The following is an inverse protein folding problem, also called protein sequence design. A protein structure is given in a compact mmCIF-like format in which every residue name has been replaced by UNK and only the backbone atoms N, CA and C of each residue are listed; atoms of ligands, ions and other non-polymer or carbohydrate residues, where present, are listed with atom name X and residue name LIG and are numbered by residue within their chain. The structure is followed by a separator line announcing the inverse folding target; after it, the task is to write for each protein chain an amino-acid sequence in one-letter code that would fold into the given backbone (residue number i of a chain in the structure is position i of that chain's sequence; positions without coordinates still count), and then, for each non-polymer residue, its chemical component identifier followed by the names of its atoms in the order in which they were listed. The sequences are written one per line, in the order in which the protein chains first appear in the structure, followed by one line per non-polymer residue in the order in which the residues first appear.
data_IF_769375252653
#
_entry.id   IF_769375252653
#
_cell.length_a   1.000
_cell.length_b   1.000
_cell.length_c   1.000
_cell.angle_alpha   90.00
_cell.angle_beta   90.00
_cell.angle_gamma   90.00
#
_symmetry.space_group_name_H-M   'P 1'
#
loop_
_entity.id
_entity.type
_entity.pdbx_description
1 polymer ?
#
# COMPACT_ATOMS: atom_id res chain seq x y z
N UNK A 1 -18.86 -10.37 -6.90
CA UNK A 1 -17.73 -10.52 -7.66
C UNK A 1 -17.99 -9.73 -8.99
N UNK A 2 -17.61 -8.28 -8.60
CA UNK A 2 -17.75 -6.98 -9.94
C UNK A 2 -16.76 -5.90 -10.10
N UNK A 3 -15.91 -7.28 -11.22
CA UNK A 3 -15.03 -5.79 -11.65
C UNK A 3 -15.14 -5.17 -12.37
N UNK A 4 -15.52 -3.60 -12.38
CA UNK A 4 -16.23 -2.95 -13.03
C UNK A 4 -15.22 -2.44 -14.10
N UNK A 5 -15.23 -2.81 -15.05
CA UNK A 5 -14.12 -2.41 -16.59
C UNK A 5 -15.03 -1.43 -17.05
N UNK A 6 -15.03 -0.12 -17.28
CA UNK A 6 -15.21 1.26 -17.73
C UNK A 6 -14.41 0.51 -19.04
N UNK A 7 -15.54 0.42 -19.87
CA UNK A 7 -15.20 0.09 -21.77
C UNK A 7 -15.10 -1.46 -22.54
N UNK A 8 -16.43 -2.02 -22.88
CA UNK A 8 -16.65 -3.05 -23.83
C UNK A 8 -15.19 -3.61 -24.87
N UNK A 9 -14.96 -4.53 -25.45
CA UNK A 9 -15.96 -5.40 -25.57
C UNK A 9 -15.23 -6.98 -25.82
N UNK A 10 -15.43 -8.32 -25.33
CA UNK A 10 -14.91 -9.52 -26.28
C UNK A 10 -15.17 -10.02 -27.32
N UNK A 11 -13.99 -10.59 -27.99
CA UNK A 11 -13.71 -11.55 -29.25
C UNK A 11 -12.80 -12.53 -28.63
N UNK A 12 -13.56 -13.65 -28.53
CA UNK A 12 -12.48 -15.56 -28.93
C UNK A 12 -11.78 -15.23 -30.16
N UNK A 13 -10.54 -16.43 -29.77
CA UNK A 13 -9.98 -17.15 -29.38
C UNK A 13 -8.06 -17.68 -29.12
N UNK A 14 -8.05 -18.35 -28.48
CA UNK A 14 -6.23 -19.07 -28.07
C UNK A 14 -5.06 -18.34 -28.75
N UNK A 15 -4.19 -17.45 -27.81
CA UNK A 15 -3.11 -16.81 -27.93
C UNK A 15 -3.64 -15.79 -26.94
N UNK A 16 -1.98 -15.52 -26.36
CA UNK A 16 -2.07 -14.72 -24.30
C UNK A 16 -2.53 -13.54 -25.32
N UNK A 17 -4.29 -13.06 -24.96
CA UNK A 17 -4.38 -11.45 -24.65
C UNK A 17 -3.91 -10.35 -23.87
N UNK A 18 -2.50 -9.85 -24.19
CA UNK A 18 -2.12 -8.51 -23.44
C UNK A 18 -2.67 -7.37 -23.95
N UNK A 19 -3.80 -7.44 -23.37
CA UNK A 19 -4.28 -5.91 -23.69
C UNK A 19 -3.83 -4.95 -22.67
N UNK A 20 -2.58 -3.99 -22.89
CA UNK A 20 -2.23 -2.70 -22.41
C UNK A 20 -3.34 -1.98 -21.74
N UNK A 21 -3.74 -2.32 -20.66
CA UNK A 21 -4.78 -1.28 -19.64
C UNK A 21 -3.97 -0.38 -18.81
N UNK A 22 -4.17 0.51 -19.08
CA UNK A 22 -3.22 1.88 -18.32
C UNK A 22 -3.55 1.91 -16.95
N UNK A 23 -4.84 1.23 -16.01
CA UNK A 23 -4.65 1.14 -14.55
C UNK A 23 -5.94 0.10 -14.48
N UNK A 24 -5.86 -0.70 -13.44
CA UNK A 24 -6.25 -1.78 -12.81
C UNK A 24 -6.73 -1.73 -11.46
N UNK A 25 -8.04 -1.88 -11.40
CA UNK A 25 -8.28 -2.05 -9.80
C UNK A 25 -8.69 -3.18 -9.49
N UNK A 26 -8.15 -3.75 -8.43
CA UNK A 26 -8.28 -5.04 -7.92
C UNK A 26 -8.25 -5.04 -5.90
N UNK A 27 -9.94 -5.68 -6.14
CA UNK A 27 -10.33 -5.05 -4.64
C UNK A 27 -10.56 -3.55 -4.30
N UNK A 28 -10.55 -2.63 -4.86
CA UNK A 28 -10.39 -1.13 -4.62
C UNK A 28 -9.18 -0.47 -4.68
N UNK A 29 -8.00 -1.71 -5.18
CA UNK A 29 -6.21 -1.19 -4.77
C UNK A 29 -5.90 -0.89 -6.30
N UNK A 30 -5.36 0.29 -6.58
CA UNK A 30 -4.88 0.07 -8.09
C UNK A 30 -3.82 -0.33 -8.23
N UNK A 31 -3.06 -0.98 -9.90
CA UNK A 31 -2.48 -1.17 -9.71
C UNK A 31 -2.33 -0.74 -11.56
N UNK A 32 -0.80 -0.69 -11.88
CA UNK A 32 -0.38 -0.45 -13.14
C UNK A 32 -0.28 -1.30 -13.90
N UNK A 33 -0.87 -0.83 -15.37
CA UNK A 33 -0.52 -2.05 -16.34
C UNK A 33 1.02 -2.61 -16.59
N UNK A 34 1.66 -1.75 -16.11
CA UNK A 34 2.87 -2.12 -16.67
C UNK A 34 3.70 -3.31 -15.96
N UNK A 35 3.17 -3.74 -14.73
CA UNK A 35 3.39 -4.79 -13.79
C UNK A 35 4.67 -4.09 -12.75
N UNK A 36 4.78 -3.07 -12.99
CA UNK A 36 6.15 -2.55 -12.11
C UNK A 36 5.60 -2.30 -10.51
N UNK A 37 5.69 -2.24 -9.67
CA UNK A 37 5.30 -2.27 -8.31
C UNK A 37 5.22 -0.70 -7.68
N UNK A 38 6.90 -0.08 -8.25
CA UNK A 38 7.18 1.22 -8.07
C UNK A 38 5.90 2.26 -8.98
N UNK A 39 5.39 1.93 -9.88
CA UNK A 39 4.65 2.70 -10.26
C UNK A 39 3.13 2.43 -10.00
N UNK A 40 3.07 1.47 -9.70
CA UNK A 40 1.26 1.09 -8.64
C UNK A 40 1.54 1.56 -7.45
N UNK A 41 2.77 2.14 -6.43
CA UNK A 41 2.56 2.37 -5.36
C UNK A 41 2.05 4.08 -5.30
N UNK A 42 2.96 4.91 -6.68
CA UNK A 42 2.63 6.18 -7.30
C UNK A 42 1.17 6.48 -7.44
N UNK A 43 0.43 5.45 -8.33
CA UNK A 43 -0.73 5.67 -8.46
C UNK A 43 -1.65 5.05 -7.15
N UNK A 44 -1.02 4.34 -6.53
CA UNK A 44 -2.25 3.85 -5.33
C UNK A 44 -2.04 5.26 -4.15
N UNK A 45 -0.46 6.24 -4.61
CA UNK A 45 -0.46 7.46 -3.35
C UNK A 45 -1.37 8.23 -4.33
N UNK A 46 -1.42 8.89 -5.53
CA UNK A 46 -2.21 9.92 -5.94
C UNK A 46 -3.45 9.38 -5.33
N UNK A 47 -4.53 8.07 -5.75
CA UNK A 47 -5.81 7.92 -5.38
C UNK A 47 -5.79 7.83 -3.99
N UNK A 48 -4.86 7.78 -2.99
CA UNK A 48 -5.23 7.78 -1.37
C UNK A 48 -5.37 9.40 -1.20
N UNK A 49 -4.30 10.20 -1.74
CA UNK A 49 -4.10 11.84 -1.81
C UNK A 49 -5.87 12.31 -1.34
N UNK A 50 -6.68 12.12 -2.07
CA UNK A 50 -7.62 12.93 -1.30
C UNK A 50 -8.65 12.16 -0.41
N UNK A 51 -7.99 11.03 0.42
CA UNK A 51 -8.30 11.07 2.19
C UNK A 51 -7.30 11.88 3.01
N UNK A 52 -6.03 12.04 2.43
CA UNK A 52 -5.37 12.50 3.28
C UNK A 52 -5.62 13.93 3.43
N UNK A 53 -6.02 15.02 2.00
CA UNK A 53 -6.86 16.20 1.59
C UNK A 53 -7.80 16.12 2.62
N UNK A 54 -9.05 15.32 2.67
CA UNK A 54 -10.13 15.97 3.28
C UNK A 54 -9.99 16.07 4.72
N UNK A 55 -9.31 14.88 5.67
CA UNK A 55 -8.20 14.96 6.45
C UNK A 55 -7.71 15.91 6.82
N UNK A 56 -6.94 16.67 6.60
CA UNK A 56 -5.99 17.87 6.18
C UNK A 56 -7.35 19.10 6.21
N UNK A 57 -8.28 18.65 5.78
CA UNK A 57 -9.37 20.01 5.83
C UNK A 57 -10.00 20.19 7.01
N UNK A 58 -10.55 18.72 7.59
CA UNK A 58 -10.93 18.25 8.87
C UNK A 58 -10.51 18.85 10.23
N UNK A 59 -8.94 18.72 9.89
CA UNK A 59 -8.06 19.50 11.58
C UNK A 59 -8.04 20.95 11.17
N UNK A 60 -8.19 21.76 10.03
CA UNK A 60 -8.04 23.29 9.80
C UNK A 60 -9.66 23.61 9.98
N UNK A 61 -10.81 23.02 9.73
CA UNK A 61 -12.29 23.37 10.34
C UNK A 61 -12.83 22.96 11.23
N UNK A 62 -12.06 22.23 12.23
CA UNK A 62 -11.99 21.47 13.74
C UNK A 62 -11.33 22.11 14.53
N UNK A 63 -10.65 23.16 14.58
CA UNK A 63 -9.73 23.78 15.77
C UNK A 63 -9.82 23.52 17.11
N UNK A 64 -10.93 23.87 17.23
CA UNK A 64 -11.52 23.45 18.40
C UNK A 64 -11.44 21.74 19.11
N UNK A 65 -11.37 21.33 18.13
CA UNK A 65 -11.70 19.42 18.54
C UNK A 65 -10.60 19.42 19.33
N UNK A 66 -10.09 18.08 20.54
CA UNK A 66 -9.24 17.83 21.23
C UNK A 66 -8.56 16.75 20.41
N UNK A 67 -7.20 17.27 20.52
CA UNK A 67 -6.36 16.49 19.66
C UNK A 67 -6.16 14.58 19.76
N UNK A 68 -7.10 14.03 20.57
CA UNK A 68 -7.44 12.78 20.80
C UNK A 68 -8.69 12.44 20.08
N UNK A 69 -9.09 13.16 19.71
CA UNK A 69 -10.40 12.76 18.81
C UNK A 69 -9.74 12.92 17.24
N UNK A 70 -8.93 14.43 16.73
CA UNK A 70 -8.62 14.11 15.66
C UNK A 70 -7.11 12.90 15.50
N UNK A 71 -6.87 12.76 16.43
CA UNK A 71 -5.40 11.18 16.47
C UNK A 71 -6.45 10.04 16.20
N UNK A 72 -7.45 9.82 16.85
CA UNK A 72 -8.33 8.94 16.16
C UNK A 72 -9.12 8.80 14.95
N UNK A 73 -9.70 9.98 14.28
CA UNK A 73 -10.25 10.46 12.86
C UNK A 73 -8.62 9.97 12.16
N UNK A 74 -7.38 10.43 12.38
CA UNK A 74 -6.29 10.07 11.76
C UNK A 74 -6.30 8.76 11.50
N UNK A 75 -6.41 7.71 13.24
CA UNK A 75 -5.97 5.94 12.31
C UNK A 75 -7.14 5.55 11.57
N UNK A 76 -8.32 6.15 11.84
CA UNK A 76 -9.63 5.58 11.15
C UNK A 76 -9.85 5.91 10.22
N UNK A 77 -9.90 6.92 9.19
CA UNK A 77 -9.46 7.26 8.28
C UNK A 77 -8.84 7.34 6.92
N UNK A 78 -7.22 7.96 7.75
CA UNK A 78 -6.33 7.97 6.94
C UNK A 78 -5.30 6.76 7.07
N UNK A 79 -4.92 6.34 8.22
CA UNK A 79 -3.85 5.14 8.40
C UNK A 79 -4.62 3.63 7.57
N UNK A 80 -5.72 3.50 8.00
CA UNK A 80 -6.57 2.65 7.52
C UNK A 80 -6.85 2.20 6.39
N UNK A 81 -6.94 3.51 5.52
CA UNK A 81 -6.90 3.72 3.88
C UNK A 81 -4.80 3.78 3.00
N UNK A 82 -4.56 3.98 4.06
CA UNK A 82 -2.80 4.37 3.43
C UNK A 82 -2.24 2.74 3.35
N UNK A 83 -2.86 1.62 4.58
CA UNK A 83 -2.37 0.60 4.67
C UNK A 83 -3.19 -0.57 4.03
N UNK A 84 -4.16 -0.46 3.70
CA UNK A 84 -4.87 -0.97 2.60
C UNK A 84 -4.06 -1.36 1.58
N UNK A 85 -4.15 -2.49 1.16
CA UNK A 85 -3.23 -2.98 0.21
C UNK A 85 -1.94 -2.79 -0.02
N UNK A 86 -0.90 -2.66 1.58
CA UNK A 86 0.38 -3.08 1.82
C UNK A 86 1.12 -4.20 1.70
N UNK A 87 -0.06 -5.04 1.87
CA UNK A 87 0.67 -6.70 1.63
C UNK A 87 1.47 -6.82 0.27
N UNK A 88 0.39 -6.56 -0.74
CA UNK A 88 0.85 -6.44 -2.16
C UNK A 88 2.18 -5.02 -2.52
N UNK A 89 2.34 -4.50 -1.86
CA UNK A 89 3.60 -3.98 -2.00
C UNK A 89 4.87 -4.08 -2.40
N UNK A 90 5.06 -5.05 -2.16
CA UNK A 90 6.52 -5.89 -1.77
C UNK A 90 7.44 -5.03 -1.22
N UNK A 91 8.58 -4.58 -2.09
CA UNK A 91 9.70 -4.24 -2.38
C UNK A 91 9.62 -2.61 -2.72
N UNK A 92 8.72 -2.83 -2.83
CA UNK A 92 8.26 -1.03 -4.02
C UNK A 92 8.45 0.23 -2.98
N UNK A 93 9.00 1.09 -3.99
CA UNK A 93 9.34 2.67 -3.48
C UNK A 93 8.19 2.84 -2.23
N UNK A 94 8.21 3.14 -1.02
CA UNK A 94 6.81 3.36 -0.27
C UNK A 94 6.91 5.03 0.13
N UNK A 95 8.01 6.03 -0.71
CA UNK A 95 8.68 7.35 -0.59
C UNK A 95 7.44 8.08 -0.38
N UNK A 96 6.25 7.85 -1.78
CA UNK A 96 5.04 8.29 -2.36
C UNK A 96 4.12 8.93 -0.88
N UNK A 97 3.84 7.17 -0.53
CA UNK A 97 3.26 7.26 0.21
C UNK A 97 3.34 7.81 1.80
N UNK A 98 4.49 7.55 2.14
CA UNK A 98 5.42 8.58 3.61
C UNK A 98 5.36 9.57 3.40
N UNK A 99 5.09 10.66 2.43
CA UNK A 99 4.96 11.91 2.05
C UNK A 99 3.69 12.27 2.07
N UNK A 100 2.63 11.29 2.22
CA UNK A 100 1.32 11.83 2.67
C UNK A 100 0.93 11.43 3.79
N UNK A 101 1.58 10.44 4.36
CA UNK A 101 1.26 10.56 6.03
C UNK A 101 2.24 11.36 7.21
N UNK A 102 3.42 11.70 6.37
CA UNK A 102 4.03 12.90 7.04
C UNK A 102 3.24 14.49 6.76
N UNK A 103 2.80 14.53 5.53
CA UNK A 103 1.95 15.66 5.71
C UNK A 103 0.74 15.83 6.78
N UNK A 104 0.12 14.82 6.59
CA UNK A 104 -1.23 13.68 7.82
C UNK A 104 -0.52 14.52 9.10
N UNK A 105 0.32 13.97 9.70
CA UNK A 105 1.01 13.83 10.79
C UNK A 105 1.37 15.46 11.30
N UNK A 106 2.10 16.27 10.05
CA UNK A 106 2.22 17.80 10.48
C UNK A 106 1.02 18.28 10.91
N UNK A 107 0.01 18.27 9.94
CA UNK A 107 -0.79 18.43 10.17
C UNK A 107 -1.98 18.15 11.82
N UNK A 108 -1.50 17.35 12.16
CA UNK A 108 -2.69 16.45 13.49
C UNK A 108 -2.03 17.23 14.48
N UNK A 109 -0.49 17.31 14.51
CA UNK A 109 0.45 18.60 15.48
C UNK A 109 0.05 19.97 15.01
N UNK A 110 -0.57 20.20 14.34
CA UNK A 110 -0.67 21.57 13.94
C UNK A 110 1.21 22.39 13.66
N UNK A 111 1.43 21.49 13.21
CA UNK A 111 3.03 22.17 13.37
C UNK A 111 2.95 22.85 11.80
N UNK A 112 4.40 23.48 11.23
CA UNK A 112 4.44 24.27 10.26
C UNK A 112 5.67 22.83 9.01
N UNK A 113 5.08 23.26 8.24
CA UNK A 113 5.73 22.26 6.98
C UNK A 113 6.85 21.83 7.04
N UNK A 114 7.94 22.82 7.07
CA UNK A 114 9.39 22.52 7.78
C UNK A 114 9.90 21.76 9.10
N UNK A 115 9.06 21.97 9.63
CA UNK A 115 9.23 20.83 10.75
C UNK A 115 9.99 19.79 10.91
N UNK A 116 10.68 18.73 11.36
CA UNK A 116 11.75 17.44 11.18
C UNK A 116 10.45 16.80 11.65
N UNK A 117 10.33 15.57 10.54
CA UNK A 117 9.49 14.94 10.49
C UNK A 117 9.74 13.26 11.47
N UNK A 118 11.12 13.18 12.01
CA UNK A 118 11.46 12.43 13.08
C UNK A 118 10.89 13.11 14.41
N UNK A 119 10.71 14.06 14.69
CA UNK A 119 10.09 14.37 15.80
C UNK A 119 9.08 14.80 15.63
N UNK A 120 7.67 14.87 15.13
CA UNK A 120 6.59 14.40 15.04
C UNK A 120 6.20 13.30 15.15
N UNK A 121 7.28 12.23 14.93
CA UNK A 121 6.83 10.90 14.65
C UNK A 121 6.95 10.61 16.37
N UNK A 122 8.05 10.90 16.82
CA UNK A 122 8.52 10.70 18.43
C UNK A 122 7.48 11.46 19.17
N UNK A 123 6.88 12.44 19.45
CA UNK A 123 6.14 12.86 19.38
C UNK A 123 4.10 12.50 19.92
N UNK A 124 4.22 11.69 18.63
CA UNK A 124 2.99 10.66 18.52
C UNK A 124 3.40 9.09 18.92
N UNK A 125 4.12 8.98 19.29
CA UNK A 125 4.84 7.37 19.65
C UNK A 125 4.46 6.75 18.51
N UNK A 126 4.92 6.87 17.20
CA UNK A 126 4.39 6.00 16.09
C UNK A 126 6.09 5.88 15.17
N UNK A 127 6.05 4.52 14.61
CA UNK A 127 6.95 4.15 13.85
C UNK A 127 6.80 4.71 12.55
N UNK A 128 8.06 4.69 11.72
CA UNK A 128 7.53 5.09 10.16
C UNK A 128 6.63 4.34 9.51
N UNK A 129 6.38 4.99 8.20
CA UNK A 129 5.38 3.58 7.62
C UNK A 129 5.85 3.25 6.99
N UNK A 130 7.67 2.95 6.80
CA UNK A 130 8.03 1.58 5.97
C UNK A 130 8.39 0.58 7.35
N UNK A 131 8.15 0.49 8.22
CA UNK A 131 8.14 -0.08 9.23
C UNK A 131 6.95 -0.70 9.45
N UNK A 132 5.91 -0.06 9.54
CA UNK A 132 4.72 -0.43 10.14
C UNK A 132 4.15 -1.51 8.59
N UNK A 133 4.09 -0.77 7.46
CA UNK A 133 4.57 -1.67 6.00
C UNK A 133 5.37 -3.36 6.04
N UNK A 134 6.21 -3.07 6.32
CA UNK A 134 7.36 -4.31 6.63
C UNK A 134 6.59 -4.74 7.91
N UNK A 135 5.97 -5.18 9.06
CA UNK A 135 5.45 -5.67 10.19
C UNK A 135 4.40 -6.07 9.48
N UNK A 136 3.17 -5.25 9.00
CA UNK A 136 2.02 -5.77 8.25
C UNK A 136 2.04 -6.98 6.98
N UNK A 137 2.97 -6.77 6.24
CA UNK A 137 3.87 -7.55 5.25
C UNK A 137 4.18 -8.91 5.89
N UNK A 138 4.89 -8.96 6.72
CA UNK A 138 5.83 -9.97 7.51
C UNK A 138 4.81 -10.73 7.98
N UNK A 139 3.26 -10.10 8.60
CA UNK A 139 2.27 -10.64 9.34
C UNK A 139 1.25 -11.62 8.62
N UNK A 140 1.06 -10.48 7.25
CA UNK A 140 0.41 -10.96 5.68
C UNK A 140 1.08 -12.58 5.18
N UNK A 141 2.08 -12.38 5.50
CA UNK A 141 2.64 -13.60 4.69
C UNK A 141 3.48 -15.01 5.55
N UNK A 142 3.30 -14.63 6.98
CA UNK A 142 3.41 -15.92 7.99
C UNK A 142 1.71 -16.64 8.08
N UNK A 143 1.12 -15.89 8.14
CA UNK A 143 -0.33 -16.63 7.90
C UNK A 143 -0.74 -17.25 6.56
N UNK A 144 -0.71 -16.70 5.73
CA UNK A 144 -0.60 -17.43 4.38
C UNK A 144 0.64 -18.20 4.32
N UNK A 145 1.89 -18.40 4.78
CA UNK A 145 2.48 -19.73 4.77
C UNK A 145 2.09 -20.41 5.55
N UNK A 146 1.73 -20.57 6.84
CA UNK A 146 1.35 -21.57 7.48
C UNK A 146 -0.14 -22.10 6.71
N UNK A 147 -1.00 -21.28 6.57
CA UNK A 147 -1.82 -21.76 5.61
C UNK A 147 -1.31 -22.85 4.27
N UNK A 148 -0.61 -22.43 3.87
CA UNK A 148 -0.61 -23.31 2.75
C UNK A 148 0.51 -23.65 2.26
N UNK A 149 1.32 -24.30 3.85
CA UNK A 149 2.50 -25.44 3.23
C UNK A 149 2.35 -26.54 2.67
N UNK A 150 0.85 -27.06 3.28
CA UNK A 150 0.02 -28.33 2.84
C UNK A 150 -0.76 -28.21 1.50
N UNK A 151 -0.83 -27.43 1.01
CA UNK A 151 -1.49 -27.29 -0.01
C UNK A 151 -0.63 -27.92 -1.50
N UNK A 152 -0.85 -28.77 -2.19
CA UNK A 152 -0.37 -29.34 -3.29
C UNK A 152 -1.04 -28.53 -4.62
N UNK A 153 -0.35 -27.67 -5.47
CA UNK A 153 -0.52 -27.21 -6.76
C UNK A 153 -0.62 -25.16 -6.12
N UNK A 154 -0.23 -24.73 -5.02
CA UNK A 154 -0.30 -23.37 -4.73
C UNK A 154 0.84 -22.36 -5.78
N UNK A 155 0.05 -22.20 -6.24
CA UNK A 155 0.94 -20.81 -7.41
C UNK A 155 2.24 -20.12 -6.49
N UNK A 156 1.77 -19.49 -5.14
CA UNK A 156 3.07 -18.71 -4.29
C UNK A 156 3.97 -20.09 -4.14
N UNK A 157 3.45 -21.08 -3.48
CA UNK A 157 4.57 -21.89 -3.32
C UNK A 157 5.58 -22.48 -4.52
N UNK A 158 4.75 -22.71 -5.58
CA UNK A 158 5.66 -22.86 -6.78
C UNK A 158 6.46 -21.64 -7.20
N UNK A 159 5.76 -20.38 -7.20
CA UNK A 159 6.82 -19.03 -7.22
C UNK A 159 8.45 -19.36 -6.55
N UNK A 160 7.62 -19.88 -5.15
CA UNK A 160 9.02 -19.55 -3.97
C UNK A 160 10.25 -21.23 -4.03
N UNK A 161 9.28 -21.95 -4.75
CA UNK A 161 10.34 -22.98 -5.19
C UNK A 161 11.24 -22.80 -6.04
N UNK A 162 10.30 -22.23 -7.26
CA UNK A 162 11.54 -21.67 -8.65
C UNK A 162 12.66 -20.85 -8.36
N UNK A 163 12.18 -19.34 -7.15
CA UNK A 163 13.26 -18.62 -7.13
C UNK A 163 14.37 -19.44 -5.81
N UNK A 164 14.24 -20.42 -5.24
CA UNK A 164 14.88 -21.21 -4.31
C UNK A 164 15.60 -22.09 -4.92
N UNK A 165 15.30 -22.81 -6.51
CA UNK A 165 16.30 -23.31 -7.34
C UNK A 165 16.97 -22.41 -7.94
N UNK A 166 16.55 -21.44 -8.03
CA UNK A 166 17.81 -20.03 -8.76
C UNK A 166 18.67 -19.89 -8.12
N UNK A 167 18.53 -19.65 -6.84
CA UNK A 167 19.44 -19.07 -5.73
C UNK A 167 20.50 -20.16 -5.08
N UNK A 168 20.11 -21.54 -5.09
CA UNK A 168 20.74 -22.46 -5.19
C UNK A 168 21.78 -22.58 -6.07
N UNK A 169 21.51 -22.44 -7.37
CA UNK A 169 22.44 -22.30 -8.74
C UNK A 169 23.34 -20.99 -8.76
N UNK A 170 22.97 -20.16 -7.68
CA UNK A 170 24.10 -19.17 -7.91
C UNK A 170 24.49 -19.07 -7.16
N UNK A 171 24.99 -20.31 -5.92
CA UNK A 171 26.02 -20.39 -5.13
C UNK A 171 27.06 -21.64 -5.24
N UNK A 172 26.71 -22.04 -6.64
CA UNK A 172 27.76 -23.31 -7.38
C UNK A 172 28.73 -22.57 -7.95
N UNK A 173 28.66 -21.71 -8.79
CA UNK A 173 29.76 -20.56 -9.31
C UNK A 173 30.40 -19.67 -7.96
#
# INVERSE_FOLDING_TARGET
MVITCSATRPYCTRNVYKNMFSLYIYLGSPFSGDGMTSSSIKINANFRMCQALKFVSFCLKNKDTPFYVKKKVFYAAVMSSLMYGCESLLDGNIKPMEKLCNMCIKHLLFVRKNTTTSLCLVELDLPTLKALVTQRQRKFFKTIWAERENMIDDPISHAIRLVKTETSQLQDI
#
